data_IF_967241373298
#
_entry.id   IF_967241373298
#
_cell.length_a   1.000
_cell.length_b   1.000
_cell.length_c   1.000
_cell.angle_alpha   90.00
_cell.angle_beta   90.00
_cell.angle_gamma   90.00
#
_symmetry.space_group_name_H-M   'P 1'
#
loop_
_entity.id
_entity.type
_entity.pdbx_description
1 polymer ?
#
# COMPACT_ATOMS: atom_id res chain seq x y z
N UNK A 1 -8.52 -14.36 -20.18
CA UNK A 1 -7.98 -14.10 -18.63
C UNK A 1 -6.82 -13.45 -18.87
N UNK A 2 -6.57 -12.69 -18.03
CA UNK A 2 -5.22 -11.86 -18.71
C UNK A 2 -3.97 -12.96 -17.24
N UNK A 3 -3.14 -13.66 -17.35
CA UNK A 3 -2.57 -14.45 -16.91
C UNK A 3 -1.64 -13.84 -16.47
N UNK A 4 -0.53 -12.58 -17.10
CA UNK A 4 -0.14 -11.60 -16.28
C UNK A 4 -0.57 -10.54 -15.16
N UNK A 5 -2.12 -10.76 -14.58
CA UNK A 5 -2.68 -9.70 -13.42
C UNK A 5 -2.68 -11.27 -12.54
N UNK A 6 -1.59 -10.60 -11.35
CA UNK A 6 -2.16 -11.57 -10.28
C UNK A 6 -3.03 -11.05 -9.34
N UNK A 7 -2.87 -9.64 -8.92
CA UNK A 7 -3.83 -9.15 -7.87
C UNK A 7 -4.41 -8.41 -8.49
N UNK A 8 -5.72 -7.50 -7.87
CA UNK A 8 -6.71 -6.55 -7.96
C UNK A 8 -7.28 -5.69 -6.96
N UNK A 9 -7.12 -4.39 -6.46
CA UNK A 9 -8.74 -4.28 -5.45
C UNK A 9 -9.69 -3.14 -6.22
N UNK A 10 -10.48 -3.31 -5.55
CA UNK A 10 -11.71 -2.09 -6.04
C UNK A 10 -11.01 -0.61 -6.06
N UNK A 11 -12.24 0.39 -6.07
CA UNK A 11 -12.09 1.81 -5.64
C UNK A 11 -12.85 1.18 -4.07
N UNK A 12 -11.74 1.98 -2.92
CA UNK A 12 -12.21 2.02 -1.78
C UNK A 12 -12.70 3.18 -1.13
N UNK A 13 -13.88 3.47 -0.83
CA UNK A 13 -14.72 4.75 -0.40
C UNK A 13 -15.25 4.64 1.20
N UNK A 14 -15.14 5.61 2.13
CA UNK A 14 -15.47 5.19 3.23
C UNK A 14 -17.05 5.33 3.44
N UNK A 15 -17.38 4.19 4.50
CA UNK A 15 -18.64 3.89 5.38
C UNK A 15 -19.29 5.09 6.24
N UNK A 16 -17.97 5.92 6.20
CA UNK A 16 -18.68 7.20 7.16
C UNK A 16 -18.80 8.37 6.37
N UNK A 17 -18.03 8.68 5.20
CA UNK A 17 -18.46 9.58 4.50
C UNK A 17 -18.31 9.26 2.87
N UNK A 18 -19.47 8.54 2.11
CA UNK A 18 -19.78 7.98 0.85
C UNK A 18 -19.40 8.13 -0.07
N UNK A 19 -18.79 9.93 -0.19
CA UNK A 19 -18.29 10.69 -1.26
C UNK A 19 -17.14 10.94 -1.16
N UNK A 20 -16.14 10.15 -0.33
CA UNK A 20 -14.43 10.59 -0.03
C UNK A 20 -13.99 9.35 -0.23
N UNK A 21 -12.81 9.05 -0.25
CA UNK A 21 -12.06 7.85 -0.68
C UNK A 21 -11.92 7.52 1.07
N UNK A 22 -11.80 6.39 0.97
CA UNK A 22 -11.10 5.79 2.19
C UNK A 22 -9.46 5.53 2.70
N UNK A 23 -8.81 5.86 3.91
CA UNK A 23 -7.24 6.48 4.14
C UNK A 23 -6.63 5.14 3.34
N UNK A 24 -7.29 3.66 3.66
CA UNK A 24 -6.75 2.53 3.97
C UNK A 24 -6.76 2.06 2.37
N UNK A 25 -5.86 2.55 0.82
CA UNK A 25 -5.48 2.30 0.05
C UNK A 25 -6.57 2.79 -1.56
N UNK A 26 -7.71 3.88 -0.80
CA UNK A 26 -8.42 4.97 -1.90
C UNK A 26 -8.38 3.64 -3.17
N UNK A 27 -7.84 4.45 -4.37
CA UNK A 27 -7.72 4.05 -5.42
C UNK A 27 -6.73 3.77 -6.13
N UNK A 28 -6.08 3.20 -5.23
CA UNK A 28 -4.81 1.93 -5.63
C UNK A 28 -3.18 2.85 -5.49
N UNK A 29 -2.34 1.94 -5.10
CA UNK A 29 -1.01 2.32 -4.37
C UNK A 29 -0.24 2.30 -5.11
N UNK A 30 1.01 3.32 -4.68
CA UNK A 30 1.96 3.75 -5.43
C UNK A 30 3.02 3.79 -3.86
N UNK A 31 4.45 3.67 -4.81
CA UNK A 31 5.55 4.16 -4.12
C UNK A 31 6.27 5.48 -4.52
N UNK A 32 6.85 6.17 -3.26
CA UNK A 32 7.76 7.23 -4.74
C UNK A 32 9.05 6.94 -4.42
N UNK A 33 10.14 7.78 -5.24
CA UNK A 33 11.37 7.38 -5.11
C UNK A 33 12.10 7.29 -3.62
N UNK A 34 11.88 7.11 -2.83
CA UNK A 34 12.38 7.13 -1.36
C UNK A 34 11.82 5.94 -0.70
N UNK A 35 10.46 5.37 -1.60
CA UNK A 35 9.88 4.05 -0.74
C UNK A 35 8.60 4.66 0.17
N UNK A 36 8.06 5.38 0.36
CA UNK A 36 7.03 6.15 1.05
C UNK A 36 5.86 5.85 0.50
N UNK A 37 4.65 5.09 0.79
CA UNK A 37 3.32 4.25 0.07
C UNK A 37 2.52 5.65 -0.03
N UNK A 38 1.94 5.96 -1.21
CA UNK A 38 0.57 6.66 -0.91
C UNK A 38 0.06 6.14 -2.03
N UNK A 39 -1.22 6.90 -2.01
CA UNK A 39 -2.32 6.39 -2.90
C UNK A 39 -3.27 7.31 -3.50
N UNK A 40 -3.59 7.23 -4.52
CA UNK A 40 -4.46 8.41 -5.67
C UNK A 40 -5.82 8.03 -4.57
N UNK A 41 -6.24 9.28 -4.74
CA UNK A 41 -7.56 10.04 -3.17
C UNK A 41 -6.70 10.67 -2.17
N UNK A 42 -5.33 9.81 -1.77
CA UNK A 42 -5.53 10.28 -0.74
C UNK A 42 -3.64 11.16 -0.63
N UNK A 43 -3.47 12.12 0.42
CA UNK A 43 -2.43 12.78 0.53
C UNK A 43 -1.77 12.68 1.69
N UNK A 44 -1.42 12.12 2.28
CA UNK A 44 -0.95 12.00 4.14
C UNK A 44 -2.16 11.58 4.82
N UNK A 45 -3.07 12.57 6.02
CA UNK A 45 -4.39 12.56 6.31
C UNK A 45 -4.84 12.91 5.82
N UNK A 46 -4.83 14.06 4.42
CA UNK A 46 -6.07 14.80 3.82
C UNK A 46 -6.48 13.40 2.49
N UNK A 47 -7.88 13.56 2.85
CA UNK A 47 -8.51 12.31 1.68
C UNK A 47 -9.47 13.00 1.14
N UNK A 48 -9.05 12.79 -0.27
CA UNK A 48 -10.32 13.11 -1.33
C UNK A 48 -11.21 13.27 -1.69
N UNK A 49 -12.44 13.99 -2.08
CA UNK A 49 -13.80 13.58 -2.32
C UNK A 49 -13.81 12.87 -3.95
N UNK A 50 -14.44 12.17 -3.39
CA UNK A 50 -15.00 11.00 -5.23
C UNK A 50 -15.68 11.48 -6.57
N UNK A 51 -14.98 12.59 -7.26
CA UNK A 51 -15.79 13.55 -7.76
C UNK A 51 -15.50 12.89 -9.43
N UNK A 52 -15.32 11.03 -9.52
CA UNK A 52 -15.40 9.99 -10.58
C UNK A 52 -13.38 10.16 -11.39
N UNK A 53 -12.75 11.58 -10.69
CA UNK A 53 -11.44 11.86 -10.83
C UNK A 53 -10.24 10.47 -11.27
N UNK A 54 -10.58 9.34 -10.59
CA UNK A 54 -9.82 7.80 -10.24
C UNK A 54 -10.91 6.69 -10.94
N UNK A 55 -11.91 6.88 -12.09
CA UNK A 55 -12.90 6.05 -12.57
C UNK A 55 -12.23 5.04 -14.05
N UNK A 56 -10.85 5.58 -14.26
CA UNK A 56 -9.71 4.83 -14.88
C UNK A 56 -9.20 3.79 -14.35
N UNK A 57 -9.54 2.43 -15.20
CA UNK A 57 -8.87 1.16 -14.62
C UNK A 57 -7.04 1.42 -14.79
N UNK A 58 -6.76 1.24 -13.83
CA UNK A 58 -5.70 1.53 -13.75
C UNK A 58 -4.06 0.25 -13.29
N UNK A 59 -2.90 -0.06 -13.64
CA UNK A 59 -2.16 -0.65 -13.12
C UNK A 59 -1.64 0.32 -11.62
N UNK A 60 -1.30 -0.22 -10.81
CA UNK A 60 -1.18 0.28 -9.48
C UNK A 60 0.02 -0.75 -9.40
N UNK A 61 0.82 0.08 -8.29
CA UNK A 61 2.04 -0.55 -7.27
C UNK A 61 1.51 -1.72 -6.59
N UNK A 62 0.62 -1.31 -5.65
CA UNK A 62 0.61 -2.09 -4.37
C UNK A 62 -1.56 -2.20 -4.26
N UNK A 63 -1.94 -3.18 -4.19
CA UNK A 63 -3.01 -3.25 -3.21
C UNK A 63 -3.77 -3.43 -1.85
N UNK A 64 -4.73 -2.73 -1.34
CA UNK A 64 -4.44 -2.63 0.05
C UNK A 64 -5.12 -3.76 0.29
N UNK A 65 -4.65 -4.06 1.77
CA UNK A 65 -4.95 -5.45 2.73
C UNK A 65 -6.70 -5.16 2.74
N UNK A 66 -7.10 -3.92 2.63
CA UNK A 66 -8.50 -3.65 3.20
C UNK A 66 -9.45 -4.67 2.01
N UNK A 67 -8.98 -4.76 0.62
CA UNK A 67 -10.03 -5.90 -0.31
C UNK A 67 -8.57 -5.60 -1.59
N UNK A 68 -7.96 -6.98 -1.10
CA UNK A 68 -7.01 -7.73 -2.31
C UNK A 68 -7.52 -8.49 -2.33
N UNK A 69 -7.75 -8.39 -3.75
CA UNK A 69 -8.17 -10.19 -3.94
C UNK A 69 -6.79 -10.33 -4.93
N UNK A 70 -6.52 -12.02 -5.67
CA UNK A 70 -5.17 -12.27 -5.52
C UNK A 70 -5.44 -13.68 -5.89
N UNK A 71 -4.39 -14.02 -7.08
CA UNK A 71 -4.75 -15.53 -8.16
C UNK A 71 -3.74 -16.08 -6.56
N UNK A 72 -4.49 -17.10 -6.27
CA UNK A 72 -3.79 -18.42 -5.15
C UNK A 72 -2.58 -19.16 -5.53
N UNK A 73 -2.16 -19.31 -6.90
CA UNK A 73 -1.21 -19.54 -7.51
C UNK A 73 -0.02 -18.49 -7.38
N UNK A 74 0.04 -17.38 -7.40
CA UNK A 74 0.58 -16.28 -7.50
C UNK A 74 1.05 -15.95 -5.67
N UNK A 75 -0.21 -16.05 -4.80
CA UNK A 75 -0.09 -15.85 -4.00
C UNK A 75 1.26 -16.69 -3.43
N UNK A 76 1.25 -17.74 -3.07
CA UNK A 76 2.29 -19.66 -2.96
C UNK A 76 3.27 -19.02 -3.89
N UNK A 77 3.45 -19.08 -5.13
CA UNK A 77 4.59 -18.66 -5.50
C UNK A 77 5.39 -17.35 -5.09
N UNK A 78 4.24 -16.46 -4.91
CA UNK A 78 5.25 -15.12 -4.21
C UNK A 78 6.15 -15.17 -2.65
N UNK A 79 5.11 -16.67 -1.61
CA UNK A 79 5.98 -16.92 -0.30
C UNK A 79 4.72 -16.64 0.54
N UNK A 80 3.55 -15.72 0.03
CA UNK A 80 2.55 -15.04 0.91
C UNK A 80 3.16 -14.09 1.62
N UNK A 81 1.92 -13.48 2.90
CA UNK A 81 2.07 -12.69 3.29
C UNK A 81 3.47 -12.92 4.59
N UNK A 82 4.10 -11.92 5.07
CA UNK A 82 5.70 -12.54 5.56
C UNK A 82 4.79 -11.97 6.23
N UNK A 83 4.79 -12.55 8.01
CA UNK A 83 3.74 -13.05 8.92
C UNK A 83 5.08 -11.84 10.20
N UNK A 84 6.47 -11.82 9.77
CA UNK A 84 7.37 -10.56 10.78
C UNK A 84 6.97 -9.05 10.25
N UNK A 85 6.11 -8.90 9.49
CA UNK A 85 5.26 -7.60 9.37
C UNK A 85 4.42 -7.02 10.56
N UNK A 86 3.72 -8.25 10.93
CA UNK A 86 2.61 -8.18 11.95
C UNK A 86 1.02 -7.49 11.33
N UNK A 87 1.28 -6.34 11.28
CA UNK A 87 0.68 -5.71 10.35
C UNK A 87 1.17 -4.27 9.81
N UNK A 88 0.76 -3.76 9.02
CA UNK A 88 1.07 -2.33 8.39
C UNK A 88 2.39 -3.17 7.17
N UNK A 89 2.49 -2.65 5.47
CA UNK A 89 3.04 -3.16 4.34
C UNK A 89 3.55 -4.34 3.90
N UNK A 90 2.88 -5.52 5.31
CA UNK A 90 2.87 -6.85 4.45
C UNK A 90 2.45 -6.79 3.11
N UNK A 91 1.36 -6.46 2.94
CA UNK A 91 0.70 -6.57 1.58
C UNK A 91 1.28 -5.71 0.40
N UNK A 92 1.61 -4.53 0.75
CA UNK A 92 2.83 -3.77 -0.16
C UNK A 92 3.83 -4.75 -0.35
N UNK A 93 4.62 -4.98 0.36
CA UNK A 93 6.01 -6.08 0.55
C UNK A 93 5.41 -7.29 -0.48
N UNK A 94 4.36 -8.40 -0.25
CA UNK A 94 4.09 -9.09 -1.32
C UNK A 94 3.61 -8.91 -2.48
N UNK A 95 2.73 -7.47 -2.59
CA UNK A 95 2.76 -6.72 -4.05
C UNK A 95 4.40 -6.46 -4.69
N UNK A 96 4.45 -6.12 -3.93
CA UNK A 96 6.26 -5.53 -4.70
C UNK A 96 7.06 -7.05 -5.86
N UNK A 97 6.63 -8.37 -4.41
CA UNK A 97 7.40 -9.39 -4.84
C UNK A 97 7.03 -10.21 -6.09
N UNK A 98 5.31 -9.92 -6.19
CA UNK A 98 4.88 -10.05 -7.54
C UNK A 98 4.90 -9.37 -8.66
N UNK A 99 5.94 -8.16 -8.67
CA UNK A 99 5.73 -7.07 -9.37
C UNK A 99 7.95 -7.87 -9.78
N UNK A 100 8.03 -8.62 -9.20
CA UNK A 100 9.40 -8.81 -9.32
C UNK A 100 9.67 -10.10 -9.93
N UNK A 101 8.44 -10.55 -10.00
CA UNK A 101 8.09 -12.24 -10.98
C UNK A 101 7.48 -11.88 -12.29
N UNK A 102 7.78 -10.42 -12.62
CA UNK A 102 6.69 -10.19 -13.61
C UNK A 102 5.59 -9.77 -13.88
N UNK A 103 4.44 -9.67 -12.52
CA UNK A 103 3.22 -9.82 -12.81
C UNK A 103 2.46 -8.39 -11.93
N UNK A 104 1.79 -8.11 -12.76
CA UNK A 104 0.87 -6.83 -12.61
C UNK A 104 -0.39 -7.13 -11.53
N UNK A 105 -0.66 -5.65 -11.45
CA UNK A 105 -1.56 -5.65 -10.41
C UNK A 105 -2.43 -4.09 -10.94
N UNK A 106 -4.09 -4.78 -10.16
CA UNK A 106 -4.70 -3.22 -11.07
C UNK A 106 -5.59 -3.13 -10.07
N UNK A 107 -6.18 -1.66 -10.13
CA UNK A 107 -7.59 -1.28 -9.37
C UNK A 107 -8.16 -1.22 -10.53
N UNK A 108 -9.64 -1.45 -10.15
CA UNK A 108 -10.57 -1.86 -10.87
C UNK A 108 -11.68 -0.76 -10.15
N UNK A 109 -12.22 0.48 -10.85
CA UNK A 109 -12.83 1.67 -10.12
C UNK A 109 -14.03 0.93 -10.40
N UNK A 110 -14.74 0.34 -11.29
CA UNK A 110 -15.87 -0.06 -11.22
C UNK A 110 -16.60 -0.85 -10.10
N UNK A 111 -15.28 -1.77 -10.07
CA UNK A 111 -16.07 -2.23 -8.51
C UNK A 111 -15.73 -0.93 -7.46
N UNK A 112 -17.01 -0.92 -6.44
CA UNK A 112 -16.67 -0.04 -5.25
C UNK A 112 -16.80 -0.85 -4.42
N UNK A 113 -16.16 -0.66 -2.97
CA UNK A 113 -16.31 -0.97 -1.68
C UNK A 113 -16.28 -0.38 -0.92
N UNK A 114 -16.99 -0.56 -0.07
CA UNK A 114 -17.06 1.25 1.72
C UNK A 114 -16.28 -0.04 2.84
N UNK A 115 -15.13 0.90 3.24
CA UNK A 115 -14.83 0.07 4.05
C UNK A 115 -14.62 0.85 5.20
N UNK A 116 -14.74 0.41 6.95
CA UNK A 116 -14.55 1.38 8.11
C UNK A 116 -13.20 1.20 8.18
N UNK A 117 -12.42 2.48 8.26
CA UNK A 117 -10.77 2.11 8.47
C UNK A 117 -10.56 2.00 10.36
N UNK A 118 -9.89 1.52 10.64
CA UNK A 118 -8.83 1.91 11.78
C UNK A 118 -9.49 0.46 12.96
N UNK A 119 -9.81 -0.65 12.26
CA UNK A 119 -10.42 -1.84 13.19
C UNK A 119 -9.08 -3.14 13.53
N UNK A 120 -8.58 -2.44 13.35
CA UNK A 120 -7.06 -3.24 14.03
C UNK A 120 -6.44 -2.54 14.95
N UNK A 121 -5.83 -1.27 14.48
CA UNK A 121 -4.79 -0.45 16.00
C UNK A 121 -5.36 1.02 15.50
N UNK A 122 -6.20 1.37 16.45
CA UNK A 122 -5.85 3.31 16.34
C UNK A 122 -5.26 4.05 16.03
N UNK A 123 -5.80 4.87 15.35
CA UNK A 123 -4.66 6.08 14.93
C UNK A 123 -3.71 6.34 15.97
N UNK A 124 -4.33 6.90 17.27
CA UNK A 124 -3.07 6.98 18.35
C UNK A 124 -2.40 6.53 18.85
N UNK A 125 -2.31 5.20 18.27
CA UNK A 125 -1.27 4.11 18.86
C UNK A 125 0.01 4.31 18.09
N UNK A 126 0.77 4.63 19.29
CA UNK A 126 2.36 4.44 18.94
C UNK A 126 3.02 3.36 18.55
N UNK A 127 2.80 1.77 18.79
CA UNK A 127 2.76 0.79 18.12
C UNK A 127 2.37 1.23 16.28
N UNK A 128 1.39 1.48 16.53
CA UNK A 128 1.31 1.71 15.02
C UNK A 128 2.26 2.80 13.99
N UNK A 129 2.40 3.85 14.24
CA UNK A 129 4.02 4.59 13.85
C UNK A 129 4.71 3.78 13.85
N UNK A 130 5.45 3.20 14.97
CA UNK A 130 6.39 2.59 14.83
C UNK A 130 6.61 1.34 13.54
N UNK A 131 5.34 0.33 13.90
CA UNK A 131 5.28 -0.43 13.07
C UNK A 131 5.69 -0.18 11.38
N UNK A 132 4.35 1.22 11.40
CA UNK A 132 4.70 1.65 9.81
C UNK A 132 5.99 2.23 9.03
N UNK A 133 7.13 2.61 10.44
CA UNK A 133 8.17 2.98 9.89
C UNK A 133 9.52 1.63 9.72
N UNK A 134 9.34 0.71 10.85
CA UNK A 134 9.97 -0.53 10.73
C UNK A 134 9.89 -1.05 9.83
N UNK A 135 8.48 -1.29 9.14
CA UNK A 135 7.92 -2.46 8.57
C UNK A 135 7.85 -1.51 6.67
N UNK A 136 8.09 -0.77 6.79
CA UNK A 136 8.81 -0.02 5.01
C UNK A 136 9.84 0.13 5.20
N UNK A 137 11.14 0.65 6.46
CA UNK A 137 11.90 0.03 5.92
C UNK A 137 12.54 -1.03 5.29
N UNK A 138 11.96 -2.72 6.73
CA UNK A 138 12.02 -3.89 6.23
C UNK A 138 11.72 -4.34 4.86
N UNK A 139 10.80 -3.21 4.09
CA UNK A 139 10.24 -3.87 3.12
C UNK A 139 11.23 -3.48 1.73
N UNK A 140 11.40 -2.01 2.38
CA UNK A 140 12.63 -1.52 1.01
C UNK A 140 14.34 -2.52 1.24
N UNK A 141 14.64 -3.03 2.60
CA UNK A 141 15.50 -3.79 2.32
C UNK A 141 15.64 -5.24 1.79
N UNK A 142 14.14 -5.38 1.62
CA UNK A 142 14.11 -6.69 0.88
C UNK A 142 13.87 -6.68 -0.62
N UNK A 143 13.24 -5.74 -0.47
CA UNK A 143 12.73 -5.78 -2.32
C UNK A 143 13.79 -4.95 -2.80
N UNK A 144 14.42 -3.53 -2.23
CA UNK A 144 15.12 -2.60 -3.40
C UNK A 144 16.62 -3.74 -3.62
N UNK A 145 16.86 -2.88 -5.01
CA UNK A 145 18.33 -3.38 -5.67
C UNK A 145 19.22 -2.88 -4.78
N UNK A 146 20.19 -3.64 -4.66
CA UNK A 146 21.53 -3.02 -3.55
C UNK A 146 22.27 -1.43 -3.65
N UNK A 147 22.38 -1.03 -5.10
CA UNK A 147 22.33 0.14 -5.28
C UNK A 147 21.55 1.26 -5.06
N UNK A 148 20.31 1.18 -5.08
CA UNK A 148 19.59 1.86 -4.95
C UNK A 148 19.28 2.10 -3.49
N UNK A 149 19.09 0.71 -2.73
CA UNK A 149 19.41 0.31 -1.25
C UNK A 149 20.19 1.07 -0.68
N UNK A 150 21.30 1.65 -0.74
CA UNK A 150 22.22 2.52 -0.06
C UNK A 150 22.06 3.73 0.08
N UNK A 151 21.85 4.51 -1.33
CA UNK A 151 20.52 5.63 -1.52
C UNK A 151 19.91 5.87 -0.86
N UNK A 152 18.64 4.92 -1.21
CA UNK A 152 17.35 5.43 -0.65
C UNK A 152 17.17 5.29 1.60
N UNK A 153 17.88 4.70 1.65
CA UNK A 153 18.57 3.95 3.64
C UNK A 153 18.80 5.24 3.71
N UNK A 154 20.27 5.67 3.21
CA UNK A 154 20.80 7.51 3.74
C UNK A 154 19.90 8.14 3.82
N UNK A 155 18.94 8.60 2.75
CA UNK A 155 18.06 9.48 2.64
C UNK A 155 17.16 9.41 3.70
N UNK A 156 16.24 8.39 3.79
CA UNK A 156 15.63 7.30 4.81
C UNK A 156 15.67 7.99 6.32
N UNK A 157 17.14 7.63 6.49
CA UNK A 157 17.48 7.63 8.14
C UNK A 157 17.48 9.07 7.73
N UNK A 158 17.65 10.09 7.82
CA UNK A 158 17.68 11.64 8.00
C UNK A 158 16.00 11.92 7.49
N UNK A 159 15.65 11.76 6.39
CA UNK A 159 13.69 12.08 6.75
C UNK A 159 13.24 11.43 7.81
N UNK A 160 12.90 10.32 8.12
CA UNK A 160 12.20 9.45 9.25
C UNK A 160 12.80 9.91 10.86
N UNK A 161 14.44 10.36 10.82
CA UNK A 161 14.89 10.95 11.96
C UNK A 161 14.18 12.31 12.16
N UNK A 162 13.81 13.25 11.42
CA UNK A 162 13.35 14.49 11.36
C UNK A 162 11.95 14.01 11.96
N UNK A 163 11.15 13.22 11.07
CA UNK A 163 9.48 12.53 11.29
C UNK A 163 9.30 12.22 12.77
N UNK A 164 10.08 11.96 13.52
CA UNK A 164 10.72 11.54 14.85
C UNK A 164 10.41 12.32 15.75
N UNK A 165 10.95 13.66 15.70
CA UNK A 165 10.68 14.80 16.34
C UNK A 165 9.44 15.65 16.63
N UNK A 166 8.39 15.55 15.11
CA UNK A 166 7.28 15.94 14.94
C UNK A 166 6.46 15.29 16.06
N UNK A 167 6.17 13.57 16.24
CA UNK A 167 5.56 12.72 16.63
C UNK A 167 5.33 12.70 18.08
#
# INVERSE_FOLDING_TARGET
AHDDVAACQPKILSVVNRDSFEYAGASGGFIDRYGYPFCRGRIFDTVEEDNGQYDNTQEILWATGACLMIRSCDYWAAGGLDGRFFAHNEEIDLCWRLHRMGKRIFCFPESVVYHLGGGTLPKSNPRKTFLNFRNNLTMLWKNLPEDDLRHVMRIRWFLDYLAAFQT
#
